data_IF_767687502565
#
_entry.id   IF_767687502565
#
_cell.length_a   1.000
_cell.length_b   1.000
_cell.length_c   1.000
_cell.angle_alpha   90.00
_cell.angle_beta   90.00
_cell.angle_gamma   90.00
#
_symmetry.space_group_name_H-M   'P 1'
#
loop_
_entity.id
_entity.type
_entity.pdbx_description
1 polymer ?
#
# COMPACT_ATOMS: atom_id res chain seq x y z
N UNK A 1 28.90 -42.77 -18.58
CA UNK A 1 29.81 -41.65 -17.71
C UNK A 1 29.26 -40.90 -17.19
N UNK A 2 29.39 -41.09 -15.68
CA UNK A 2 28.73 -40.44 -14.59
C UNK A 2 29.11 -39.14 -14.22
N UNK A 3 27.84 -38.49 -14.65
CA UNK A 3 27.97 -36.42 -14.36
C UNK A 3 26.97 -36.25 -13.15
N UNK A 4 27.21 -35.11 -12.64
CA UNK A 4 26.09 -34.29 -11.76
C UNK A 4 25.49 -33.38 -12.48
N UNK A 5 24.22 -33.43 -12.06
CA UNK A 5 22.87 -31.96 -12.28
C UNK A 5 23.07 -31.40 -11.26
N UNK A 6 23.22 -29.97 -11.17
CA UNK A 6 22.58 -29.15 -9.98
C UNK A 6 21.22 -28.23 -10.50
N UNK A 7 20.00 -28.36 -9.17
CA UNK A 7 19.03 -27.81 -9.48
C UNK A 7 19.06 -26.50 -9.30
N UNK A 8 17.99 -25.69 -9.38
CA UNK A 8 17.62 -24.45 -9.06
C UNK A 8 17.94 -24.11 -7.52
N UNK A 9 17.59 -25.19 -6.80
CA UNK A 9 17.14 -25.47 -5.61
C UNK A 9 18.73 -25.59 -4.68
N UNK A 10 19.86 -26.39 -5.40
CA UNK A 10 21.10 -26.14 -5.17
C UNK A 10 21.42 -27.76 -4.57
N UNK A 11 20.49 -28.56 -5.11
CA UNK A 11 20.56 -30.13 -5.27
C UNK A 11 21.40 -30.65 -6.21
N UNK A 12 21.95 -31.65 -6.15
CA UNK A 12 22.61 -32.51 -6.92
C UNK A 12 22.43 -33.89 -6.95
N UNK A 13 22.10 -34.61 -8.31
CA UNK A 13 21.43 -35.27 -8.57
C UNK A 13 22.33 -35.72 -9.83
N UNK A 14 23.13 -37.46 -9.78
CA UNK A 14 23.57 -38.51 -10.20
C UNK A 14 22.78 -38.80 -11.42
N UNK A 15 23.71 -38.24 -12.64
CA UNK A 15 22.68 -38.98 -13.74
C UNK A 15 24.07 -40.16 -14.79
N UNK A 16 24.06 -41.34 -15.26
CA UNK A 16 24.50 -41.66 -16.50
C UNK A 16 24.61 -41.62 -17.71
N UNK A 17 25.47 -41.15 -18.50
CA UNK A 17 25.01 -40.71 -19.60
C UNK A 17 25.82 -41.26 -20.56
N UNK A 18 26.01 -41.74 -22.20
CA UNK A 18 26.96 -42.26 -22.87
C UNK A 18 27.45 -41.13 -23.79
N UNK A 19 28.63 -40.77 -24.24
CA UNK A 19 29.48 -39.66 -24.68
C UNK A 19 29.08 -39.71 -25.98
N UNK A 20 28.39 -40.34 -26.75
CA UNK A 20 27.50 -40.30 -28.32
C UNK A 20 26.49 -39.53 -27.82
N UNK A 21 25.84 -39.63 -26.86
CA UNK A 21 24.61 -38.41 -26.44
C UNK A 21 24.83 -37.34 -27.31
N UNK A 22 23.62 -36.72 -27.52
CA UNK A 22 24.09 -34.92 -27.95
C UNK A 22 23.08 -34.76 -26.48
N UNK A 23 23.36 -33.22 -26.27
CA UNK A 23 22.83 -31.99 -25.44
C UNK A 23 21.14 -31.97 -25.50
N UNK A 24 20.61 -32.57 -26.32
CA UNK A 24 19.16 -32.74 -26.55
C UNK A 24 18.78 -34.05 -26.09
N UNK A 25 19.02 -35.18 -25.84
CA UNK A 25 19.06 -36.30 -25.41
C UNK A 25 19.25 -36.23 -23.70
N UNK A 26 20.36 -35.52 -23.09
CA UNK A 26 20.37 -35.65 -21.91
C UNK A 26 19.82 -34.32 -21.74
N UNK A 27 18.80 -33.62 -22.09
CA UNK A 27 17.60 -32.37 -21.72
C UNK A 27 16.30 -33.69 -21.70
N UNK A 28 16.07 -34.21 -22.48
CA UNK A 28 14.94 -35.49 -22.10
C UNK A 28 14.80 -36.18 -21.24
N UNK A 29 16.53 -36.20 -20.39
CA UNK A 29 16.56 -37.33 -19.35
C UNK A 29 16.49 -36.47 -17.97
N UNK A 30 16.68 -35.45 -18.17
CA UNK A 30 16.23 -34.02 -17.47
C UNK A 30 15.37 -33.99 -16.93
N UNK A 31 14.00 -33.84 -18.08
CA UNK A 31 12.79 -33.92 -18.20
C UNK A 31 11.97 -34.78 -17.40
N UNK A 32 12.59 -35.76 -17.19
CA UNK A 32 12.05 -37.21 -16.78
C UNK A 32 12.31 -37.29 -15.53
N UNK A 33 13.32 -36.57 -14.92
CA UNK A 33 13.78 -36.32 -13.18
C UNK A 33 13.21 -35.05 -12.86
N UNK A 34 13.06 -34.61 -13.80
CA UNK A 34 12.69 -32.74 -12.19
C UNK A 34 11.16 -32.24 -12.98
N UNK A 35 10.66 -33.00 -14.53
CA UNK A 35 9.24 -32.69 -14.74
C UNK A 35 9.51 -31.03 -15.55
N UNK A 36 10.23 -30.78 -16.04
CA UNK A 36 10.67 -29.37 -17.25
C UNK A 36 11.14 -29.65 -17.90
N UNK A 37 10.65 -28.90 -19.03
CA UNK A 37 10.44 -29.57 -20.59
C UNK A 37 11.70 -28.99 -20.78
N UNK A 38 11.93 -29.78 -22.12
CA UNK A 38 13.22 -29.34 -22.57
C UNK A 38 13.95 -28.24 -23.17
N UNK A 39 12.58 -27.65 -23.81
CA UNK A 39 12.75 -25.97 -24.20
C UNK A 39 13.01 -25.14 -23.00
N UNK A 40 12.37 -25.61 -21.93
CA UNK A 40 12.78 -24.75 -20.69
C UNK A 40 14.22 -24.71 -20.06
N UNK A 41 14.98 -25.78 -20.03
CA UNK A 41 16.14 -26.29 -19.47
C UNK A 41 17.43 -25.11 -20.26
N UNK A 42 17.73 -24.72 -19.45
CA UNK A 42 19.39 -24.26 -19.72
C UNK A 42 20.73 -24.83 -18.86
N UNK A 43 21.39 -25.63 -19.75
CA UNK A 43 22.38 -26.09 -19.56
C UNK A 43 23.75 -25.49 -19.57
N UNK A 44 24.32 -25.72 -18.44
CA UNK A 44 25.84 -25.27 -18.58
C UNK A 44 26.70 -26.20 -17.89
N UNK A 45 27.90 -25.88 -17.89
CA UNK A 45 29.16 -26.22 -17.31
C UNK A 45 30.79 -25.04 -17.07
N UNK A 46 31.19 -24.78 -16.12
CA UNK A 46 31.79 -23.86 -15.99
C UNK A 46 31.37 -22.57 -16.73
N UNK A 47 29.91 -22.07 -16.53
CA UNK A 47 29.67 -20.81 -17.06
C UNK A 47 29.73 -20.92 -18.60
N UNK A 48 29.91 -21.93 -19.33
CA UNK A 48 29.24 -21.98 -20.93
C UNK A 48 28.27 -23.12 -21.02
N UNK A 49 27.01 -22.32 -21.65
CA UNK A 49 26.01 -23.05 -22.30
C UNK A 49 25.81 -23.93 -23.31
N UNK A 50 25.52 -25.17 -22.98
CA UNK A 50 25.73 -26.26 -24.05
C UNK A 50 24.58 -26.30 -24.93
N UNK A 51 24.71 -26.46 -26.13
CA UNK A 51 24.52 -26.61 -27.37
C UNK A 51 23.37 -27.67 -27.61
N UNK A 52 21.99 -27.33 -27.65
CA UNK A 52 21.19 -28.74 -28.27
C UNK A 52 22.13 -30.08 -29.52
N UNK A 53 22.88 -29.26 -29.96
CA UNK A 53 23.45 -29.96 -30.92
C UNK A 53 25.07 -30.43 -30.88
N UNK A 54 25.78 -30.22 -29.59
CA UNK A 54 26.51 -30.59 -29.26
C UNK A 54 26.73 -32.04 -28.65
N UNK A 55 27.97 -32.73 -28.72
CA UNK A 55 27.73 -34.06 -28.28
C UNK A 55 28.36 -33.94 -27.11
N UNK A 56 27.59 -34.93 -26.21
CA UNK A 56 28.20 -34.91 -24.41
C UNK A 56 29.61 -35.06 -24.37
N UNK A 57 30.03 -35.91 -25.17
CA UNK A 57 31.66 -36.08 -24.93
C UNK A 57 32.77 -35.00 -25.49
N UNK A 58 32.14 -33.70 -26.41
CA UNK A 58 33.07 -32.41 -26.36
C UNK A 58 32.76 -31.83 -25.08
N UNK A 59 31.75 -31.75 -24.38
CA UNK A 59 31.68 -30.67 -22.84
C UNK A 59 32.02 -31.56 -21.60
N UNK A 60 31.97 -32.48 -21.88
CA UNK A 60 31.74 -33.32 -20.20
C UNK A 60 32.41 -34.91 -20.18
N UNK A 61 33.25 -34.69 -19.13
CA UNK A 61 33.85 -36.20 -18.73
C UNK A 61 33.07 -36.66 -17.79
N UNK A 62 33.45 -37.90 -17.21
CA UNK A 62 32.77 -38.64 -15.53
C UNK A 62 33.75 -37.71 -14.33
N UNK A 63 32.52 -37.29 -13.61
CA UNK A 63 32.39 -36.37 -13.13
C UNK A 63 32.19 -35.07 -13.21
N UNK A 64 31.60 -34.58 -14.41
CA UNK A 64 31.32 -33.19 -14.47
C UNK A 64 30.26 -32.66 -13.82
N UNK A 65 30.20 -31.61 -13.15
CA UNK A 65 29.14 -30.83 -12.60
C UNK A 65 28.18 -30.02 -13.74
N UNK A 66 26.65 -30.60 -14.31
CA UNK A 66 25.95 -29.40 -15.18
C UNK A 66 24.93 -28.59 -14.29
N UNK A 67 25.01 -27.28 -14.60
CA UNK A 67 23.72 -26.38 -13.89
C UNK A 67 22.86 -26.53 -14.53
N UNK A 68 21.70 -26.73 -14.05
CA UNK A 68 20.13 -26.64 -14.30
C UNK A 68 19.80 -25.46 -13.96
N UNK A 69 19.48 -24.27 -15.03
CA UNK A 69 19.22 -23.03 -14.90
C UNK A 69 17.59 -23.16 -15.67
N UNK A 70 16.45 -22.48 -15.57
CA UNK A 70 15.40 -22.34 -16.16
C UNK A 70 15.17 -20.84 -16.74
N UNK A 71 15.00 -21.19 -19.07
CA UNK A 71 15.39 -20.24 -19.31
C UNK A 71 13.59 -19.56 -19.04
N UNK A 72 13.53 -18.27 -18.34
CA UNK A 72 12.44 -17.82 -17.73
C UNK A 72 11.99 -17.16 -19.69
N UNK A 73 11.07 -17.93 -19.82
CA UNK A 73 10.35 -16.65 -20.97
C UNK A 73 9.96 -15.05 -20.57
N UNK A 74 10.77 -14.31 -20.83
CA UNK A 74 10.52 -13.26 -21.19
C UNK A 74 9.43 -12.62 -21.98
N UNK A 75 8.39 -12.59 -21.57
CA UNK A 75 7.20 -12.25 -22.73
C UNK A 75 7.02 -11.72 -23.80
N UNK A 76 7.58 -12.14 -24.92
CA UNK A 76 7.95 -11.69 -25.95
C UNK A 76 6.90 -12.88 -26.63
N UNK A 77 5.24 -12.14 -27.12
CA UNK A 77 4.37 -12.82 -27.55
C UNK A 77 4.81 -13.45 -28.96
N UNK A 78 4.67 -14.69 -28.93
CA UNK A 78 4.27 -15.64 -30.25
C UNK A 78 3.89 -17.19 -29.65
N UNK A 79 2.99 -17.02 -28.48
CA UNK A 79 1.72 -18.33 -28.15
C UNK A 79 0.50 -17.38 -28.22
N UNK A 80 -0.15 -17.99 -28.87
CA UNK A 80 -1.40 -17.92 -29.23
C UNK A 80 -2.29 -18.25 -28.15
N UNK A 81 -1.51 -17.81 -26.63
CA UNK A 81 -2.93 -17.82 -25.57
C UNK A 81 -3.70 -16.56 -26.02
N UNK A 82 -5.11 -17.22 -26.40
CA UNK A 82 -6.06 -15.78 -26.36
C UNK A 82 -6.23 -15.54 -24.81
N UNK A 83 -5.93 -14.05 -24.57
CA UNK A 83 -5.64 -13.38 -23.48
C UNK A 83 -7.15 -13.46 -22.88
N UNK A 84 -7.45 -14.28 -22.28
CA UNK A 84 -8.90 -14.22 -21.83
C UNK A 84 -9.34 -13.13 -21.58
N UNK A 85 -10.30 -12.08 -22.17
CA UNK A 85 -10.72 -10.88 -22.20
C UNK A 85 -11.25 -10.40 -20.67
N UNK A 86 -10.75 -9.81 -19.77
CA UNK A 86 -11.72 -10.17 -18.63
C UNK A 86 -12.71 -9.27 -18.38
N UNK A 87 -13.49 -10.58 -17.75
CA UNK A 87 -15.17 -10.11 -17.75
C UNK A 87 -15.57 -8.51 -17.28
N UNK A 88 -16.43 -8.31 -17.51
CA UNK A 88 -17.04 -6.66 -16.97
C UNK A 88 -17.39 -6.56 -15.49
N UNK A 89 -17.62 -7.83 -14.42
CA UNK A 89 -17.33 -7.67 -13.41
C UNK A 89 -15.67 -7.89 -12.94
N UNK A 90 -15.17 -8.41 -13.19
CA UNK A 90 -13.81 -8.56 -13.41
C UNK A 90 -13.21 -6.76 -13.42
N UNK A 91 -13.14 -6.44 -14.53
CA UNK A 91 -13.23 -4.84 -15.22
C UNK A 91 -13.68 -4.39 -13.81
N UNK A 92 -14.50 -4.02 -13.60
CA UNK A 92 -15.28 -3.62 -12.39
C UNK A 92 -14.73 -3.69 -11.49
N UNK A 93 -14.38 -4.59 -10.54
CA UNK A 93 -13.12 -4.69 -9.65
C UNK A 93 -12.24 -3.89 -9.20
N UNK A 94 -11.62 -4.35 -10.55
CA UNK A 94 -10.09 -3.54 -10.72
C UNK A 94 -10.19 -2.27 -10.66
N UNK A 95 -11.34 -1.44 -11.69
CA UNK A 95 -11.35 -0.09 -11.64
C UNK A 95 -11.79 0.46 -9.98
N UNK A 96 -12.63 -0.29 -9.46
CA UNK A 96 -12.88 0.12 -8.10
C UNK A 96 -11.12 -0.53 -7.04
N UNK A 97 -10.72 -1.13 -7.27
CA UNK A 97 -9.55 -1.15 -6.81
C UNK A 97 -8.53 0.13 -7.25
N UNK A 98 -8.29 0.60 -8.52
CA UNK A 98 -7.37 1.78 -8.78
C UNK A 98 -8.42 3.10 -8.35
N UNK A 99 -9.41 3.08 -8.46
CA UNK A 99 -9.97 4.19 -7.46
C UNK A 99 -9.98 4.31 -6.39
N UNK A 100 -9.90 3.41 -5.50
CA UNK A 100 -9.93 3.36 -3.77
C UNK A 100 -8.68 3.39 -3.48
N UNK A 101 -7.64 3.10 -3.64
CA UNK A 101 -6.14 3.14 -3.52
C UNK A 101 -5.50 4.27 -4.07
N UNK A 102 -6.51 5.38 -4.87
CA UNK A 102 -5.84 6.97 -5.02
C UNK A 102 -4.73 7.53 -3.80
N UNK A 103 -4.29 7.93 -4.73
CA UNK A 103 -3.02 8.74 -3.52
C UNK A 103 -4.14 9.86 -2.48
N UNK A 104 -4.08 10.80 -1.63
CA UNK A 104 -4.51 11.34 -1.23
C UNK A 104 -4.47 12.84 -2.24
N UNK A 105 -5.72 13.41 -3.02
CA UNK A 105 -5.97 14.99 -3.36
C UNK A 105 -5.82 14.27 -4.76
N UNK A 106 -5.65 12.93 -5.17
CA UNK A 106 -5.51 12.42 -6.65
C UNK A 106 -6.36 11.55 -7.48
N UNK A 107 -7.34 11.36 -6.45
CA UNK A 107 -8.78 10.37 -7.34
C UNK A 107 -9.52 10.84 -8.20
N UNK A 108 -9.27 12.18 -8.74
CA UNK A 108 -9.88 12.53 -9.94
C UNK A 108 -9.48 12.60 -11.01
N UNK A 109 -8.07 12.15 -10.92
CA UNK A 109 -7.03 11.92 -12.07
C UNK A 109 -6.90 10.35 -12.34
N UNK A 110 -7.06 9.72 -11.20
CA UNK A 110 -7.40 8.25 -11.60
C UNK A 110 -8.38 8.05 -12.10
N UNK A 111 -9.91 8.50 -11.36
CA UNK A 111 -11.37 8.05 -12.04
C UNK A 111 -11.17 8.51 -13.75
N UNK A 112 -10.47 9.63 -13.99
CA UNK A 112 -10.31 9.99 -15.37
C UNK A 112 -9.35 9.06 -16.40
N UNK A 113 -8.52 8.78 -15.45
CA UNK A 113 -7.89 7.92 -16.31
C UNK A 113 -8.57 6.50 -16.22
N UNK A 114 -9.15 6.20 -15.80
CA UNK A 114 -9.68 4.31 -15.26
C UNK A 114 -10.96 4.54 -16.04
N UNK A 115 -11.59 5.84 -16.25
CA UNK A 115 -12.88 6.06 -17.40
C UNK A 115 -12.67 5.53 -18.44
N UNK A 116 -11.40 6.57 -19.18
CA UNK A 116 -10.76 6.31 -20.31
C UNK A 116 -10.26 4.91 -20.37
N UNK A 117 -9.54 4.39 -20.09
CA UNK A 117 -9.02 2.73 -19.99
C UNK A 117 -9.83 1.58 -19.81
N UNK A 118 -11.06 1.73 -19.19
CA UNK A 118 -12.19 1.17 -19.29
C UNK A 118 -13.09 0.75 -20.77
N UNK A 119 -13.13 2.08 -20.93
CA UNK A 119 -14.07 2.55 -22.34
C UNK A 119 -15.23 1.82 -22.55
N UNK A 120 -15.99 1.54 -21.25
CA UNK A 120 -17.38 0.99 -20.95
C UNK A 120 -18.03 1.77 -20.35
N UNK A 121 -19.01 2.42 -20.73
CA UNK A 121 -20.48 3.27 -19.90
C UNK A 121 -20.88 2.19 -19.45
N UNK A 122 -21.27 0.89 -19.72
CA UNK A 122 -21.81 0.04 -18.96
C UNK A 122 -21.26 -0.82 -17.63
N UNK A 123 -20.04 -0.34 -17.41
CA UNK A 123 -19.11 -1.14 -16.86
C UNK A 123 -18.90 -0.02 -15.33
N UNK A 124 -18.76 1.23 -15.63
CA UNK A 124 -18.04 2.69 -15.29
C UNK A 124 -19.60 3.41 -15.61
N UNK A 125 -21.02 3.27 -15.04
CA UNK A 125 -21.73 3.83 -15.58
C UNK A 125 -21.97 5.09 -13.62
N UNK A 126 -22.93 6.17 -13.89
CA UNK A 126 -22.86 6.98 -12.86
C UNK A 126 -23.41 6.17 -11.59
N UNK A 127 -23.90 5.26 -11.61
CA UNK A 127 -24.06 4.59 -10.54
C UNK A 127 -23.25 3.62 -9.58
N UNK A 128 -22.43 3.29 -10.74
CA UNK A 128 -20.80 2.63 -10.26
C UNK A 128 -20.24 3.19 -9.74
N UNK A 129 -19.94 4.17 -10.53
CA UNK A 129 -18.98 5.29 -9.76
C UNK A 129 -19.18 5.77 -8.53
N UNK A 130 -20.65 5.85 -8.19
CA UNK A 130 -20.98 6.76 -6.82
C UNK A 130 -20.71 5.99 -5.99
N UNK A 131 -21.15 4.15 -6.17
CA UNK A 131 -21.15 3.20 -5.52
C UNK A 131 -18.93 3.62 -4.64
N UNK A 132 -18.21 3.23 -5.93
CA UNK A 132 -16.96 3.36 -5.99
C UNK A 132 -16.29 4.69 -4.57
N UNK A 133 -16.53 5.83 -5.56
CA UNK A 133 -16.75 7.14 -5.01
C UNK A 133 -17.48 7.16 -3.49
N UNK A 134 -18.37 6.69 -3.16
CA UNK A 134 -18.19 6.66 -1.56
C UNK A 134 -17.80 6.00 -0.78
N UNK A 135 -17.21 4.50 -1.55
CA UNK A 135 -16.23 3.81 -0.82
C UNK A 135 -14.94 4.58 -0.25
N UNK A 136 -14.46 4.90 -1.48
CA UNK A 136 -12.92 6.10 -1.34
C UNK A 136 -13.01 7.01 -0.40
N UNK A 137 -14.69 7.72 -0.31
CA UNK A 137 -14.15 8.80 0.23
C UNK A 137 -14.53 8.42 1.92
N UNK A 138 -15.18 7.88 2.15
CA UNK A 138 -15.84 7.16 3.29
C UNK A 138 -14.31 6.55 4.71
N UNK A 139 -13.32 5.99 2.91
CA UNK A 139 -12.20 4.87 3.72
C UNK A 139 -11.09 5.93 3.79
N UNK A 140 -11.05 7.00 2.99
CA UNK A 140 -9.79 8.08 3.26
C UNK A 140 -10.49 9.57 3.97
N UNK A 141 -11.86 8.91 4.65
CA UNK A 141 -11.91 10.47 5.17
C UNK A 141 -12.27 11.69 4.80
N UNK A 142 -13.01 12.04 3.26
CA UNK A 142 -12.27 13.26 2.57
C UNK A 142 -13.27 14.32 3.24
N UNK A 143 -12.12 15.34 3.07
CA UNK A 143 -12.91 16.35 3.52
C UNK A 143 -13.39 17.66 2.88
N UNK A 144 -14.65 17.37 3.12
CA UNK A 144 -15.65 18.23 1.94
C UNK A 144 -16.16 19.95 2.60
N UNK A 145 -16.66 20.27 1.67
CA UNK A 145 -16.56 22.05 2.17
C UNK A 145 -18.74 21.56 2.33
N UNK A 146 -19.69 22.11 2.96
CA UNK A 146 -20.96 22.43 2.77
C UNK A 146 -20.55 23.99 3.19
N UNK A 147 -22.11 25.17 2.75
CA UNK A 147 -21.65 26.19 3.33
C UNK A 147 -20.57 27.33 4.06
N UNK A 148 -19.43 27.09 3.64
CA UNK A 148 -18.47 27.72 4.31
C UNK A 148 -17.89 27.09 5.02
N UNK A 149 -18.52 25.55 5.84
CA UNK A 149 -17.98 24.66 6.58
C UNK A 149 -17.62 23.19 6.46
N UNK A 150 -16.71 22.83 6.87
CA UNK A 150 -15.66 21.53 6.75
C UNK A 150 -16.54 20.61 7.34
N UNK A 151 -16.54 19.58 6.75
CA UNK A 151 -17.37 17.79 7.32
C UNK A 151 -16.06 16.90 6.97
N UNK A 152 -16.62 16.03 6.98
CA UNK A 152 -15.68 14.63 6.48
C UNK A 152 -16.94 13.82 5.69
N UNK A 153 -15.98 12.83 4.97
CA UNK A 153 -17.20 11.97 4.45
C UNK A 153 -16.71 10.78 5.66
N UNK A 154 -17.37 10.06 6.17
CA UNK A 154 -17.58 8.84 7.43
C UNK A 154 -18.27 8.08 6.94
N UNK A 155 -18.46 6.33 7.42
CA UNK A 155 -19.49 5.53 7.08
C UNK A 155 -19.96 5.33 8.56
N UNK A 156 -19.18 6.18 9.89
CA UNK A 156 -19.92 6.35 11.10
C UNK A 156 -21.02 7.66 10.81
N UNK A 157 -21.09 8.41 9.73
CA UNK A 157 -22.22 9.64 9.86
C UNK A 157 -23.47 9.40 8.66
N UNK A 158 -22.89 8.07 8.58
CA UNK A 158 -23.81 7.40 7.15
C UNK A 158 -25.31 7.32 7.39
N UNK A 159 -26.51 8.62 7.06
CA UNK A 159 -27.54 8.35 7.32
C UNK A 159 -28.43 7.26 6.36
N UNK A 160 -28.16 6.72 5.34
CA UNK A 160 -28.24 6.30 3.94
C UNK A 160 -28.91 7.71 3.41
N UNK A 161 -29.46 6.45 1.77
CA UNK A 161 -29.92 7.56 0.71
C UNK A 161 -28.26 8.81 0.66
N UNK A 162 -27.42 8.86 0.72
CA UNK A 162 -26.44 9.74 0.63
C UNK A 162 -26.65 10.54 1.46
N UNK A 163 -27.26 10.39 2.47
CA UNK A 163 -27.57 11.82 3.94
C UNK A 163 -26.34 11.25 4.55
N UNK A 164 -25.63 12.74 5.33
CA UNK A 164 -24.78 12.37 6.18
C UNK A 164 -24.63 13.26 7.43
N UNK A 165 -24.39 12.54 8.85
CA UNK A 165 -24.86 13.38 9.95
C UNK A 165 -23.24 13.72 9.59
N UNK A 166 -23.50 15.92 10.32
CA UNK A 166 -22.34 16.70 10.67
C UNK A 166 -22.35 16.43 11.87
N UNK A 167 -21.47 15.71 12.80
CA UNK A 167 -21.82 16.27 14.11
C UNK A 167 -21.14 17.20 14.91
N UNK A 168 -20.17 18.15 13.89
CA UNK A 168 -19.30 19.23 14.77
C UNK A 168 -20.34 20.70 14.20
N UNK A 169 -21.01 20.81 12.71
CA UNK A 169 -21.98 21.83 13.19
C UNK A 169 -23.10 21.55 13.20
N UNK A 170 -23.59 20.56 13.90
CA UNK A 170 -24.95 19.80 14.10
C UNK A 170 -26.07 19.76 12.49
N UNK A 171 -25.54 19.22 11.61
CA UNK A 171 -26.81 19.19 10.84
C UNK A 171 -26.71 18.39 9.99
N UNK A 172 -27.59 17.81 8.71
CA UNK A 172 -27.55 16.63 7.80
C UNK A 172 -27.19 17.01 6.31
N UNK A 173 -26.32 16.50 5.76
CA UNK A 173 -25.78 16.71 4.85
C UNK A 173 -26.40 15.90 3.72
N UNK A 174 -25.93 16.33 2.40
CA UNK A 174 -26.96 15.40 1.13
C UNK A 174 -25.10 15.31 0.06
N UNK A 175 -24.82 14.16 0.26
CA UNK A 175 -23.46 13.79 -0.50
C UNK A 175 -23.73 14.61 -1.98
N UNK A 176 -22.68 14.76 -2.59
CA UNK A 176 -22.42 14.45 -3.95
C UNK A 176 -20.85 13.67 -4.26
N UNK A 177 -20.67 12.33 -4.73
CA UNK A 177 -19.37 11.38 -4.42
C UNK A 177 -18.58 12.11 -5.08
N UNK A 178 -18.94 12.37 -6.58
CA UNK A 178 -18.19 12.56 -7.48
C UNK A 178 -17.58 14.11 -7.43
N UNK A 179 -18.24 14.89 -7.14
CA UNK A 179 -17.07 16.47 -6.50
C UNK A 179 -17.27 16.50 -5.43
N UNK A 180 -17.44 15.20 -4.50
CA UNK A 180 -17.06 15.41 -3.08
C UNK A 180 -17.28 16.94 -2.48
N UNK A 181 -18.52 16.97 -2.68
CA UNK A 181 -18.98 18.23 -1.62
C UNK A 181 -20.68 17.74 -1.33
N UNK A 182 -20.77 18.73 -0.58
CA UNK A 182 -22.41 18.03 0.62
C UNK A 182 -23.09 20.03 0.12
N UNK A 183 -23.91 19.36 0.27
CA UNK A 183 -25.07 20.25 0.28
C UNK A 183 -26.01 20.54 1.61
N UNK A 184 -26.32 21.65 2.31
CA UNK A 184 -27.19 21.48 3.66
C UNK A 184 -28.27 20.92 3.19
N UNK A 185 -29.01 20.01 4.30
CA UNK A 185 -30.30 19.47 4.30
C UNK A 185 -30.92 20.23 5.36
N UNK A 186 -32.92 20.25 5.16
CA UNK A 186 -33.60 20.50 6.03
C UNK A 186 -34.05 19.29 7.19
N UNK A 187 -33.25 18.31 7.06
CA UNK A 187 -33.66 16.88 8.02
C UNK A 187 -33.29 17.00 9.35
N UNK A 188 -33.82 16.03 9.97
CA UNK A 188 -33.96 16.63 11.78
C UNK A 188 -32.88 15.64 11.72
N UNK A 189 -31.89 16.72 12.75
CA UNK A 189 -30.78 16.11 13.21
C UNK A 189 -31.20 14.64 14.25
N UNK A 190 -29.61 13.93 14.14
CA UNK A 190 -30.00 12.44 14.66
C UNK A 190 -29.82 12.81 16.31
N UNK A 191 -31.01 11.94 17.22
CA UNK A 191 -30.04 12.40 18.63
C UNK A 191 -29.34 11.08 19.50
N UNK A 192 -28.65 11.06 20.39
CA UNK A 192 -28.18 10.00 20.89
C UNK A 192 -28.25 10.26 21.99
N UNK A 193 -28.06 9.03 22.64
CA UNK A 193 -28.10 8.99 24.42
C UNK A 193 -27.11 9.06 24.57
N UNK A 194 -25.83 9.36 24.68
CA UNK A 194 -24.59 9.44 24.61
C UNK A 194 -23.46 10.64 23.99
N UNK A 195 -24.78 11.81 23.97
CA UNK A 195 -24.41 13.34 22.91
C UNK A 195 -23.62 13.46 23.95
N UNK A 196 -23.96 13.61 25.40
CA UNK A 196 -22.91 14.11 26.45
C UNK A 196 -21.53 13.97 26.25
N UNK A 197 -20.68 12.56 26.01
CA UNK A 197 -20.38 11.79 25.84
C UNK A 197 -19.21 12.76 24.63
N UNK A 198 -19.83 12.50 23.21
CA UNK A 198 -19.82 12.98 22.28
C UNK A 198 -19.33 13.82 21.87
N UNK A 199 -20.04 15.19 22.39
CA UNK A 199 -19.85 16.63 22.44
C UNK A 199 -18.71 17.10 23.41
N UNK A 200 -18.26 16.25 24.74
CA UNK A 200 -16.97 16.54 25.42
C UNK A 200 -15.61 15.70 24.84
N UNK A 201 -16.13 14.87 24.15
CA UNK A 201 -15.07 14.57 23.36
C UNK A 201 -14.50 15.31 22.35
N UNK A 202 -15.64 15.26 21.43
CA UNK A 202 -15.14 16.11 20.07
C UNK A 202 -14.68 17.75 20.70
N UNK A 203 -15.12 18.42 22.16
CA UNK A 203 -14.35 19.59 22.27
C UNK A 203 -13.15 19.61 22.62
N UNK A 204 -12.82 18.55 23.25
CA UNK A 204 -11.06 18.43 23.56
C UNK A 204 -10.40 17.48 22.14
N UNK A 205 -11.03 16.97 21.34
CA UNK A 205 -10.55 16.44 20.07
C UNK A 205 -10.27 17.15 19.28
N UNK A 206 -11.04 18.54 19.25
CA UNK A 206 -10.82 19.90 18.31
C UNK A 206 -9.82 20.54 18.67
N UNK A 207 -9.26 20.71 20.33
CA UNK A 207 -8.31 21.46 21.00
C UNK A 207 -6.76 21.11 20.15
N UNK A 208 -6.76 19.39 20.89
CA UNK A 208 -6.07 18.47 20.38
C UNK A 208 -5.44 18.42 19.53
N UNK A 209 -6.28 18.66 17.76
CA UNK A 209 -6.02 18.64 16.26
C UNK A 209 -5.46 19.97 16.70
N UNK A 210 -6.58 21.71 16.85
CA UNK A 210 -5.50 22.59 16.22
C UNK A 210 -3.82 22.59 16.91
N UNK A 211 -3.47 21.97 18.60
CA UNK A 211 -2.68 21.85 18.67
C UNK A 211 -1.03 21.17 18.17
N UNK A 212 -1.85 19.75 17.39
CA UNK A 212 -0.98 19.15 16.94
C UNK A 212 -0.82 19.09 15.03
N UNK A 213 -1.74 19.69 14.91
CA UNK A 213 -1.92 19.94 13.20
C UNK A 213 -1.90 21.25 12.85
N UNK A 214 -2.02 21.84 13.39
CA UNK A 214 -2.38 23.44 13.27
C UNK A 214 -0.79 24.65 13.34
N UNK A 215 0.23 23.81 13.42
CA UNK A 215 1.13 24.77 13.68
C UNK A 215 1.83 25.29 12.50
N UNK A 216 2.00 26.73 13.50
CA UNK A 216 1.97 28.20 12.30
C UNK A 216 3.40 28.33 11.60
N UNK A 217 4.27 27.23 11.41
CA UNK A 217 5.57 27.39 10.75
C UNK A 217 4.76 26.85 8.94
N UNK A 218 3.86 26.98 8.48
CA UNK A 218 3.22 25.84 7.41
C UNK A 218 1.96 26.34 7.38
N UNK A 219 2.23 27.10 6.12
CA UNK A 219 1.61 27.93 4.97
C UNK A 219 -0.07 27.29 4.87
N UNK A 220 -1.12 27.97 4.78
CA UNK A 220 -2.28 28.00 5.42
C UNK A 220 -3.06 27.39 4.26
N UNK A 221 -2.79 27.89 2.28
CA UNK A 221 -3.53 27.75 1.71
C UNK A 221 -4.22 26.47 1.49
N UNK A 222 -3.12 25.55 1.62
CA UNK A 222 -3.41 23.75 0.73
C UNK A 222 -3.94 22.97 2.03
N UNK A 223 -4.25 23.71 3.61
CA UNK A 223 -4.04 22.37 4.42
C UNK A 223 -5.51 22.37 4.79
N UNK A 224 -6.20 20.79 5.08
CA UNK A 224 -7.23 20.79 5.73
C UNK A 224 -7.28 19.81 6.81
N UNK A 225 -7.63 20.27 8.20
CA UNK A 225 -8.02 18.94 9.06
C UNK A 225 -9.14 19.19 9.77
N UNK A 226 -9.43 18.18 10.10
CA UNK A 226 -11.02 17.91 10.46
C UNK A 226 -11.10 16.94 11.47
N UNK A 227 -11.53 17.34 12.31
CA UNK A 227 -12.44 16.15 13.68
C UNK A 227 -13.55 15.58 13.77
N UNK A 228 -14.08 14.69 13.35
CA UNK A 228 -15.70 14.84 13.57
C UNK A 228 -15.53 13.17 14.53
N UNK A 229 -16.51 13.32 15.86
CA UNK A 229 -16.53 12.27 16.26
C UNK A 229 -18.42 12.60 16.39
N UNK A 230 -18.41 10.79 16.39
CA UNK A 230 -19.83 10.34 16.09
C UNK A 230 -20.09 9.12 17.45
N UNK A 231 -21.71 9.25 17.72
CA UNK A 231 -21.85 8.48 18.91
C UNK A 231 -23.15 7.45 17.98
N UNK A 232 -22.96 5.92 18.21
CA UNK A 232 -24.06 5.07 18.19
C UNK A 232 -25.06 5.06 18.75
N UNK A 233 -25.95 4.20 19.12
CA UNK A 233 -26.57 3.64 19.98
C UNK A 233 -26.12 2.78 20.86
N UNK A 234 -25.29 1.64 20.26
CA UNK A 234 -24.39 0.62 21.37
C UNK A 234 -23.36 1.27 22.50
N UNK A 235 -23.03 2.67 22.42
CA UNK A 235 -22.49 3.40 23.52
C UNK A 235 -21.02 3.53 22.51
N UNK A 236 -20.75 3.11 21.30
CA UNK A 236 -19.27 3.70 20.76
C UNK A 236 -19.30 4.77 20.13
N UNK A 237 -18.52 5.56 20.47
CA UNK A 237 -17.61 6.69 20.23
C UNK A 237 -16.34 6.58 19.33
N UNK A 238 -16.79 7.23 17.90
CA UNK A 238 -15.98 7.18 16.58
C UNK A 238 -15.66 8.34 16.48
N UNK A 239 -14.34 8.45 16.74
CA UNK A 239 -13.34 9.95 16.74
C UNK A 239 -12.46 9.70 15.41
N UNK A 240 -12.99 10.12 14.33
CA UNK A 240 -12.00 10.13 12.95
C UNK A 240 -11.78 11.92 12.98
N UNK A 241 -10.60 11.60 12.43
CA UNK A 241 -9.53 12.73 12.08
C UNK A 241 -9.07 12.33 10.84
N UNK A 242 -8.87 13.11 9.98
CA UNK A 242 -8.45 13.41 8.67
C UNK A 242 -7.58 14.95 8.78
N UNK A 243 -6.13 14.89 8.03
CA UNK A 243 -5.53 15.79 7.50
C UNK A 243 -4.72 15.64 6.08
N UNK A 244 -4.87 16.62 5.53
CA UNK A 244 -4.06 16.31 4.00
C UNK A 244 -3.75 18.11 3.66
N UNK A 245 -2.78 17.52 3.30
CA UNK A 245 -1.64 18.68 2.67
C UNK A 245 -1.18 18.39 1.06
N UNK A 246 -1.08 18.94 0.31
CA UNK A 246 -0.54 18.87 -0.82
C UNK A 246 -0.41 20.22 -1.95
N UNK A 247 0.69 19.73 -2.47
CA UNK A 247 1.06 20.55 -3.93
C UNK A 247 1.14 19.93 -4.99
N UNK A 248 0.13 18.71 -5.52
CA UNK A 248 0.22 18.09 -6.49
C UNK A 248 1.01 18.74 -8.31
N UNK A 249 0.18 20.02 -8.60
CA UNK A 249 0.68 20.56 -9.46
C UNK A 249 1.60 21.58 -9.63
N UNK A 250 2.22 21.68 -8.21
CA UNK A 250 3.66 23.15 -7.64
C UNK A 250 4.70 22.15 -7.54
N UNK A 251 4.74 21.20 -6.90
CA UNK A 251 5.66 20.75 -6.40
C UNK A 251 5.56 18.90 -6.58
N UNK A 252 4.37 18.69 -7.23
CA UNK A 252 4.50 17.30 -7.33
C UNK A 252 4.23 16.11 -6.47
N UNK A 253 3.54 16.58 -5.37
CA UNK A 253 3.72 15.33 -4.11
C UNK A 253 2.13 16.10 -3.23
N UNK A 254 1.77 14.77 -2.42
CA UNK A 254 0.57 14.89 -1.58
C UNK A 254 0.70 14.20 -0.20
N UNK A 255 0.26 14.64 0.95
CA UNK A 255 0.03 13.89 1.88
C UNK A 255 -1.27 14.13 2.41
N UNK A 256 -1.39 12.57 3.34
CA UNK A 256 -2.38 12.34 3.92
C UNK A 256 -2.17 11.30 5.39
N UNK A 257 -2.94 12.26 6.40
CA UNK A 257 -3.27 11.35 7.51
C UNK A 257 -4.83 11.04 8.25
N UNK A 258 -5.09 10.11 8.60
CA UNK A 258 -6.13 9.82 8.42
C UNK A 258 -6.44 8.76 9.89
N UNK A 259 -6.94 9.11 11.32
CA UNK A 259 -7.24 8.19 12.41
C UNK A 259 -8.45 8.30 12.74
N UNK A 260 -8.86 7.16 13.20
CA UNK A 260 -10.12 6.54 13.48
C UNK A 260 -10.27 5.86 15.15
N UNK A 261 -10.38 6.35 15.76
CA UNK A 261 -10.34 6.24 17.33
C UNK A 261 -11.81 5.29 17.74
N UNK A 262 -11.93 4.50 18.57
CA UNK A 262 -13.26 3.95 18.76
C UNK A 262 -13.27 2.85 19.99
N UNK A 263 -14.07 3.65 21.10
CA UNK A 263 -14.01 3.77 22.56
C UNK A 263 -15.71 3.61 23.09
N UNK A 264 -16.17 2.69 23.83
CA UNK A 264 -17.46 2.34 24.13
C UNK A 264 -17.63 2.92 25.61
N UNK A 265 -18.51 3.79 25.71
CA UNK A 265 -19.07 4.64 26.82
C UNK A 265 -20.20 4.03 27.60
N UNK A 266 -20.89 2.53 27.09
CA UNK A 266 -22.13 2.17 27.48
C UNK A 266 -22.07 1.96 28.78
N UNK A 267 -20.82 1.54 29.39
CA UNK A 267 -20.77 1.09 30.43
C UNK A 267 -19.17 1.99 31.14
N UNK A 268 -19.61 2.54 32.94
CA UNK A 268 -18.69 3.06 33.42
C UNK A 268 -17.76 1.97 33.88
N UNK A 269 -16.66 2.71 33.94
CA UNK A 269 -15.14 1.87 34.42
C UNK A 269 -13.45 1.72 33.11
N UNK A 270 -13.11 0.62 33.33
CA UNK A 270 -12.27 0.22 32.16
C UNK A 270 -12.94 0.26 31.05
N UNK A 271 -12.54 0.93 29.68
CA UNK A 271 -13.23 0.38 28.71
C UNK A 271 -11.92 0.46 27.38
N UNK A 272 -11.25 -0.33 26.37
CA UNK A 272 -10.62 -0.66 25.18
C UNK A 272 -10.16 0.41 24.48
N UNK A 273 -9.32 1.05 23.92
CA UNK A 273 -9.12 2.10 22.99
C UNK A 273 -9.21 1.19 21.53
N UNK A 274 -9.67 1.38 20.55
CA UNK A 274 -9.08 0.77 19.07
C UNK A 274 -8.83 2.05 18.24
N UNK A 275 -7.83 1.69 17.95
CA UNK A 275 -6.95 2.71 16.72
C UNK A 275 -6.63 2.21 15.50
N UNK A 276 -7.14 2.78 14.79
CA UNK A 276 -6.84 2.61 13.16
C UNK A 276 -5.97 4.14 13.16
N UNK A 277 -4.91 3.88 12.18
CA UNK A 277 -4.16 5.06 11.78
C UNK A 277 -3.27 4.71 10.61
N UNK A 278 -3.98 5.56 9.69
CA UNK A 278 -3.12 5.37 7.94
C UNK A 278 -2.48 6.60 7.59
N UNK A 279 -1.49 6.41 7.26
CA UNK A 279 -0.15 7.72 6.84
C UNK A 279 -0.29 7.15 5.58
N UNK A 280 -0.01 8.09 4.37
CA UNK A 280 -0.19 8.29 2.92
C UNK A 280 0.46 9.19 2.43
N UNK A 281 1.56 9.19 1.18
CA UNK A 281 2.34 10.35 1.19
C UNK A 281 2.79 9.68 -0.17
N UNK A 282 2.70 10.81 -1.13
CA UNK A 282 3.31 10.20 -2.55
C UNK A 282 3.64 11.10 -3.02
N UNK A 283 5.32 11.07 -4.04
CA UNK A 283 6.16 12.16 -4.66
C UNK A 283 6.09 11.24 -6.16
N UNK A 284 5.93 12.18 -6.79
CA UNK A 284 6.16 12.04 -8.51
C UNK A 284 6.51 12.89 -9.08
N UNK A 285 7.53 13.64 -8.86
CA UNK A 285 8.77 14.71 -9.49
C UNK A 285 9.86 13.75 -10.21
N UNK A 286 9.57 13.33 -11.50
CA UNK A 286 10.51 12.15 -11.87
C UNK A 286 10.67 11.01 -11.50
N UNK A 287 9.88 10.36 -11.07
CA UNK A 287 9.42 9.13 -10.52
C UNK A 287 8.28 8.99 -10.05
N UNK A 288 7.73 7.89 -9.46
CA UNK A 288 6.66 7.78 -8.37
C UNK A 288 7.13 7.02 -7.27
N UNK A 289 7.01 7.87 -6.19
CA UNK A 289 7.43 6.88 -4.67
C UNK A 289 6.19 7.73 -3.89
N UNK A 290 5.94 6.46 -3.01
CA UNK A 290 4.66 6.29 -2.19
C UNK A 290 5.28 5.91 -0.54
N UNK A 291 4.66 6.29 0.15
CA UNK A 291 4.90 5.90 1.50
C UNK A 291 2.88 5.15 2.22
N UNK A 292 2.87 4.18 2.05
CA UNK A 292 1.38 3.74 2.83
C UNK A 292 1.61 3.03 4.05
N UNK A 293 1.40 3.36 4.70
CA UNK A 293 1.71 3.26 6.43
C UNK A 293 0.36 2.91 7.21
N UNK A 294 0.00 1.58 7.96
CA UNK A 294 -0.99 1.69 8.77
C UNK A 294 -0.64 0.98 9.89
N UNK A 295 -1.41 1.74 11.20
CA UNK A 295 -1.40 1.13 12.09
C UNK A 295 -2.34 0.50 12.83
N UNK A 296 -2.95 -0.71 13.33
CA UNK A 296 -4.33 -1.24 13.81
C UNK A 296 -3.74 -2.06 15.11
N UNK A 297 -4.35 -1.40 16.29
CA UNK A 297 -4.36 -1.70 17.85
C UNK A 297 -5.41 -2.02 18.94
N UNK A 298 -5.25 -2.45 20.31
CA UNK A 298 -6.63 -2.67 20.25
C UNK A 298 -6.19 -2.97 22.18
N UNK A 299 -4.84 -2.32 22.42
CA UNK A 299 -4.37 -2.24 23.70
C UNK A 299 -3.96 -1.54 24.75
N UNK A 300 -4.65 -0.42 24.21
CA UNK A 300 -4.53 0.62 24.81
C UNK A 300 -6.13 0.90 25.71
N UNK A 301 -6.20 1.31 26.82
CA UNK A 301 -7.50 1.37 27.53
C UNK A 301 -7.71 2.53 28.78
N UNK A 302 -8.92 3.20 28.61
CA UNK A 302 -9.27 4.76 29.18
C UNK A 302 -10.72 4.31 30.32
N UNK A 303 -10.59 4.89 31.46
CA UNK A 303 -11.12 4.87 32.51
C UNK A 303 -12.86 5.59 31.92
N UNK A 304 -13.90 5.46 31.84
CA UNK A 304 -15.18 5.78 31.46
C UNK A 304 -15.82 6.41 32.78
N UNK A 305 -15.98 7.61 33.32
CA UNK A 305 -16.20 8.05 34.16
C UNK A 305 -17.21 9.75 33.75
N UNK A 306 -17.42 10.60 34.10
CA UNK A 306 -18.10 11.35 33.79
C UNK A 306 -17.52 12.01 32.29
N UNK A 307 -18.61 12.67 31.60
CA UNK A 307 -18.30 12.93 30.32
C UNK A 307 -17.16 13.71 30.02
N UNK A 308 -16.65 14.70 30.75
CA UNK A 308 -15.04 15.67 30.76
C UNK A 308 -14.53 15.12 31.19
N UNK A 309 -14.10 14.05 32.13
CA UNK A 309 -12.96 13.38 32.57
C UNK A 309 -12.76 11.95 31.75
N UNK A 310 -13.52 11.48 30.69
CA UNK A 310 -13.49 10.65 29.70
C UNK A 310 -12.98 11.11 28.13
N UNK A 311 -13.38 12.44 28.14
CA UNK A 311 -12.94 13.25 27.07
C UNK A 311 -11.47 13.71 27.65
N UNK A 312 -10.81 13.97 28.56
CA UNK A 312 -9.41 13.99 28.53
C UNK A 312 -8.77 12.38 28.82
N UNK A 313 -9.45 11.68 29.58
CA UNK A 313 -8.61 10.67 29.50
C UNK A 313 -8.48 10.39 27.47
N UNK A 314 -9.44 10.11 27.18
CA UNK A 314 -9.58 9.74 25.87
C UNK A 314 -8.77 10.52 24.49
N UNK A 315 -8.92 11.36 24.78
CA UNK A 315 -7.50 12.64 24.10
C UNK A 315 -5.92 12.02 24.34
N UNK A 316 -5.99 12.45 25.59
CA UNK A 316 -4.46 11.57 25.98
C UNK A 316 -4.14 10.38 25.39
N UNK A 317 -4.97 9.46 25.58
CA UNK A 317 -4.95 8.28 24.76
C UNK A 317 -4.29 8.47 23.51
N UNK A 318 -5.54 9.25 22.82
CA UNK A 318 -5.06 9.77 20.97
C UNK A 318 -4.23 10.29 20.90
N UNK A 319 -3.57 11.51 21.59
CA UNK A 319 -2.47 12.05 21.57
C UNK A 319 -1.11 11.24 21.67
N UNK A 320 -0.99 10.39 22.96
CA UNK A 320 0.04 9.58 22.73
C UNK A 320 0.16 8.77 21.76
N UNK A 321 -1.10 7.55 21.55
CA UNK A 321 -0.91 6.68 20.02
C UNK A 321 -0.33 6.87 18.80
N UNK A 322 -0.69 8.78 18.97
CA UNK A 322 -0.48 9.00 17.31
C UNK A 322 1.32 9.62 17.38
N UNK A 323 1.26 10.35 18.60
CA UNK A 323 2.94 10.90 18.91
C UNK A 323 3.48 9.23 18.66
N UNK A 324 3.32 8.45 19.32
CA UNK A 324 4.12 7.15 19.51
C UNK A 324 3.96 6.33 17.96
N UNK A 325 3.37 6.29 17.02
CA UNK A 325 3.18 6.19 15.90
C UNK A 325 4.05 6.80 14.88
N UNK A 326 4.04 8.71 15.11
CA UNK A 326 4.80 9.22 14.47
C UNK A 326 6.23 8.93 14.63
N UNK A 327 6.83 8.74 16.28
CA UNK A 327 8.09 8.37 16.32
C UNK A 327 8.66 7.16 15.88
N UNK A 328 8.27 6.04 15.62
CA UNK A 328 8.21 5.10 14.99
C UNK A 328 8.30 5.25 13.81
N UNK A 329 7.26 5.88 13.05
CA UNK A 329 7.76 6.27 12.01
C UNK A 329 8.88 6.85 10.88
N UNK A 330 9.37 7.94 12.20
CA UNK A 330 10.96 8.71 11.91
C UNK A 330 11.99 7.86 12.11
N UNK A 331 12.44 6.84 13.36
CA UNK A 331 12.93 5.50 13.91
C UNK A 331 13.51 5.08 12.43
N UNK A 332 11.92 4.16 12.08
CA UNK A 332 11.90 3.50 10.61
C UNK A 332 12.72 4.26 9.64
N UNK A 333 13.06 5.39 9.01
CA UNK A 333 13.35 6.30 8.14
C UNK A 333 14.86 6.08 8.67
N UNK A 334 15.33 6.67 9.38
CA UNK A 334 16.73 6.69 10.09
C UNK A 334 17.24 5.35 10.17
N UNK A 335 16.40 4.05 10.49
CA UNK A 335 17.03 2.51 10.16
C UNK A 335 17.08 2.23 8.55
N UNK A 336 16.00 2.44 7.94
CA UNK A 336 15.75 2.46 6.33
C UNK A 336 17.62 3.34 5.85
N UNK A 337 17.55 4.52 5.74
CA UNK A 337 18.92 4.97 5.46
C UNK A 337 20.27 4.77 5.96
N UNK A 338 19.95 4.27 7.20
CA UNK A 338 21.46 3.47 7.58
C UNK A 338 22.12 2.19 7.11
N UNK A 339 20.62 1.18 7.08
CA UNK A 339 20.89 -0.27 7.17
C UNK A 339 20.63 -0.25 5.79
N UNK A 340 19.40 -0.38 5.62
CA UNK A 340 18.56 -0.91 4.37
C UNK A 340 18.78 -1.08 2.86
N UNK A 341 18.99 0.75 3.19
CA UNK A 341 19.46 0.86 1.95
C UNK A 341 20.99 0.37 1.22
N UNK A 342 21.82 0.48 2.23
CA UNK A 342 23.05 0.22 2.40
C UNK A 342 24.08 -1.29 1.71
N UNK A 343 22.56 -2.03 2.49
CA UNK A 343 22.73 -3.63 2.41
C UNK A 343 22.24 -3.82 1.07
N UNK A 344 21.28 -3.55 0.25
CA UNK A 344 20.51 -3.52 -1.12
C UNK A 344 21.86 -3.20 -2.36
N UNK A 345 22.47 -1.70 -1.98
CA UNK A 345 23.42 -1.39 -3.16
C UNK A 345 24.44 -0.30 -2.02
N UNK A 346 25.67 -0.64 -2.43
CA UNK A 346 26.67 0.34 -1.68
C UNK A 346 26.70 1.55 -2.83
N UNK A 347 26.61 2.85 -2.13
CA UNK A 347 27.15 4.14 -2.60
C UNK A 347 28.84 3.48 -3.56
N UNK A 348 29.87 3.27 -3.04
CA UNK A 348 30.62 2.78 -3.70
C UNK A 348 31.19 1.29 -3.40
N UNK A 349 31.83 0.33 -4.02
CA UNK A 349 32.66 -0.63 -4.07
C UNK A 349 32.92 -0.68 -2.08
N UNK A 350 33.84 -2.00 -2.06
CA UNK A 350 34.07 -2.50 -0.65
C UNK A 350 35.69 -1.03 -0.46
N UNK A 351 36.42 -1.28 -1.66
CA UNK A 351 37.77 -0.31 -1.88
C UNK A 351 37.53 0.99 -1.89
N UNK A 352 36.58 1.53 -1.98
CA UNK A 352 35.76 2.68 -1.68
C UNK A 352 36.26 4.09 -2.98
N UNK A 353 36.55 3.30 -4.03
CA UNK A 353 36.67 3.92 -5.51
C UNK A 353 35.92 3.32 -6.63
N UNK A 354 35.85 4.18 -7.40
CA UNK A 354 34.86 4.04 -8.73
C UNK A 354 35.32 2.75 -9.03
N UNK A 355 34.32 2.21 -9.74
CA UNK A 355 34.91 0.63 -10.95
C UNK A 355 35.21 1.19 -11.97
N UNK A 356 36.47 0.74 -12.11
CA UNK A 356 37.86 0.89 -12.97
C UNK A 356 37.04 0.26 -14.18
N UNK A 357 36.93 1.22 -15.28
CA UNK A 357 35.90 -0.06 -16.56
C UNK A 357 37.21 -0.68 -17.94
N UNK A 358 38.63 -0.21 -17.43
CA UNK A 358 39.62 -0.88 -18.28
C UNK A 358 39.60 -2.43 -18.10
N UNK A 359 39.58 -3.36 -19.16
CA UNK A 359 39.90 -5.10 -18.48
C UNK A 359 41.12 -4.90 -18.34
N UNK A 360 42.19 -4.32 -19.06
CA UNK A 360 43.64 -4.82 -18.40
C UNK A 360 43.63 -4.80 -16.96
N UNK A 361 42.62 -4.05 -16.14
CA UNK A 361 42.62 -4.08 -14.56
C UNK A 361 42.21 -4.65 -14.01
N UNK A 362 41.76 -5.51 -14.37
CA UNK A 362 40.79 -7.16 -14.08
C UNK A 362 41.06 -8.64 -14.28
N UNK A 363 42.56 -8.77 -13.67
CA UNK A 363 42.71 -9.75 -13.90
C UNK A 363 42.03 -11.08 -12.10
N UNK A 364 41.40 -11.65 -12.51
CA UNK A 364 40.38 -12.62 -11.56
C UNK A 364 41.48 -12.99 -10.32
N UNK A 365 42.46 -13.60 -11.43
CA UNK A 365 43.54 -14.70 -10.58
C UNK A 365 44.28 -13.93 -9.81
N UNK A 366 44.79 -12.19 -10.03
CA UNK A 366 45.39 -11.89 -9.16
C UNK A 366 44.88 -11.48 -7.98
N UNK A 367 43.52 -11.28 -7.86
CA UNK A 367 42.34 -10.82 -6.75
C UNK A 367 41.98 -11.84 -5.65
N UNK A 368 42.52 -12.96 -5.98
CA UNK A 368 42.08 -13.97 -4.79
C UNK A 368 42.98 -13.74 -4.10
N UNK A 369 43.86 -13.68 -3.95
CA UNK A 369 44.95 -14.05 -3.02
C UNK A 369 45.72 -12.79 -2.28
N UNK A 370 44.88 -12.11 -2.18
CA UNK A 370 45.19 -10.79 -1.18
C UNK A 370 44.19 -10.91 -0.15
#
# INVERSE_FOLDING_TARGET
MQIFITDLKGRSSTLEIKGSETVWELKEKITDLTGIEESSQLLSVNGRQLENSSLLSSHLHTGSCIHLAIAMKGGSGDDDEEEEEASPEEKFQIASYFITQSPPGEVDFVVNDVVTLVDDNSILDEKNLNLIMKKHNEDSFVIAEADGKMAIFSAHGDLGEGKYFDPVNKRVLKADYQKKTFSVTSDPVPESKYESYRVAIMEAATKYLDSAYNKKTMNRANKKHVVAVYANDSGDINICISAVNEKIRAAFWSGGWNSQFTVNVASKGEAKVESLIKARVHCFEEGNVQLVSKLEKKDASVTIGEPGATAKAVVAAVEKIESAYQGSMEEMYITLAQSAFKKMRRILPVNQKKMDWRMAAHNVASQMHS
#
